data_IF_797350133260
#
_entry.id   IF_797350133260
#
_cell.length_a   1.000
_cell.length_b   1.000
_cell.length_c   1.000
_cell.angle_alpha   90.00
_cell.angle_beta   90.00
_cell.angle_gamma   90.00
#
_symmetry.space_group_name_H-M   'P 1'
#
loop_
_entity.id
_entity.type
_entity.pdbx_description
1 polymer ?
#
# COMPACT_ATOMS: atom_id res chain seq x y z
N UNK A 1 3.13 -62.59 -39.80
CA UNK A 1 3.08 -61.60 -40.79
C UNK A 1 2.62 -60.59 -39.64
N UNK A 2 3.35 -59.32 -40.02
CA UNK A 2 2.58 -57.90 -39.29
C UNK A 2 1.70 -57.72 -39.73
N UNK A 3 1.04 -57.68 -39.55
CA UNK A 3 -0.63 -56.96 -40.24
C UNK A 3 -0.45 -55.87 -39.92
N UNK A 4 -0.42 -54.69 -41.15
CA UNK A 4 -0.34 -53.51 -41.11
C UNK A 4 -1.70 -52.46 -40.78
N UNK A 5 -2.03 -51.53 -39.90
CA UNK A 5 -3.21 -51.42 -39.00
C UNK A 5 -3.44 -49.98 -39.95
N UNK A 6 -4.65 -50.41 -41.16
CA UNK A 6 -4.98 -48.69 -41.72
C UNK A 6 -5.35 -47.57 -41.02
N UNK A 7 -6.87 -47.87 -39.33
CA UNK A 7 -6.96 -47.25 -38.54
C UNK A 7 -6.14 -47.22 -37.00
N UNK A 8 -5.03 -46.58 -36.70
CA UNK A 8 -4.22 -46.75 -35.47
C UNK A 8 -5.39 -46.99 -34.40
N UNK A 9 -5.39 -47.98 -33.19
CA UNK A 9 -5.65 -47.94 -32.37
C UNK A 9 -6.35 -46.61 -31.29
N UNK A 10 -5.33 -45.47 -31.47
CA UNK A 10 -5.48 -44.29 -30.90
C UNK A 10 -6.35 -43.61 -31.08
N UNK A 11 -6.53 -43.71 -33.10
CA UNK A 11 -7.76 -42.70 -33.81
C UNK A 11 -8.80 -43.62 -33.47
N UNK A 12 -9.19 -44.84 -33.24
CA UNK A 12 -10.21 -45.30 -33.14
C UNK A 12 -11.35 -45.49 -32.07
N UNK A 13 -11.05 -44.75 -30.93
CA UNK A 13 -11.52 -44.50 -29.38
C UNK A 13 -12.44 -43.22 -29.90
N UNK A 14 -11.42 -42.64 -30.33
CA UNK A 14 -11.86 -40.59 -30.99
C UNK A 14 -13.41 -41.04 -32.36
N UNK A 15 -12.61 -41.70 -33.08
CA UNK A 15 -13.57 -42.14 -34.33
C UNK A 15 -15.23 -42.68 -34.23
N UNK A 16 -14.71 -43.98 -32.73
CA UNK A 16 -16.06 -44.63 -32.53
C UNK A 16 -16.84 -43.74 -31.53
N UNK A 17 -16.24 -42.52 -31.13
CA UNK A 17 -17.08 -41.55 -29.88
C UNK A 17 -17.42 -40.32 -30.81
N UNK A 18 -16.92 -40.20 -32.20
CA UNK A 18 -17.49 -38.46 -32.62
C UNK A 18 -19.08 -38.96 -33.34
N UNK A 19 -19.31 -37.62 -32.98
CA UNK A 19 -20.42 -37.02 -33.93
C UNK A 19 -20.55 -36.73 -35.50
N UNK A 20 -19.39 -36.36 -36.06
CA UNK A 20 -19.50 -36.76 -37.86
C UNK A 20 -19.62 -37.98 -38.25
N UNK A 21 -19.29 -39.09 -37.61
CA UNK A 21 -19.53 -40.50 -38.00
C UNK A 21 -20.82 -41.01 -37.46
N UNK A 22 -21.08 -40.42 -36.42
CA UNK A 22 -22.91 -40.77 -35.98
C UNK A 22 -23.71 -40.02 -36.64
N UNK A 23 -24.22 -38.72 -37.02
CA UNK A 23 -24.63 -38.46 -37.76
C UNK A 23 -25.21 -37.95 -38.96
N UNK A 24 -24.05 -38.80 -39.83
CA UNK A 24 -23.97 -38.69 -40.73
C UNK A 24 -24.59 -39.91 -41.42
N UNK A 25 -25.40 -40.11 -42.36
CA UNK A 25 -25.66 -41.29 -42.52
C UNK A 25 -25.28 -42.20 -43.90
N UNK A 26 -24.43 -41.64 -44.30
CA UNK A 26 -22.73 -42.21 -45.40
C UNK A 26 -22.10 -42.80 -44.60
N UNK A 27 -21.84 -42.30 -43.55
CA UNK A 27 -20.80 -42.81 -42.60
C UNK A 27 -20.98 -44.20 -42.14
N UNK A 28 -22.47 -44.93 -41.57
CA UNK A 28 -23.02 -45.81 -41.00
C UNK A 28 -22.44 -47.39 -40.94
N UNK A 29 -22.04 -47.65 -42.35
CA UNK A 29 -21.14 -48.71 -42.37
C UNK A 29 -20.07 -48.68 -41.89
N UNK A 30 -19.27 -47.45 -41.82
CA UNK A 30 -17.87 -47.32 -41.16
C UNK A 30 -18.04 -47.48 -39.85
N UNK A 31 -19.45 -46.81 -39.07
CA UNK A 31 -19.51 -46.81 -37.65
C UNK A 31 -19.47 -48.54 -37.33
N UNK A 32 -20.37 -48.92 -38.14
CA UNK A 32 -20.64 -50.10 -37.37
C UNK A 32 -19.13 -51.55 -37.83
N UNK A 33 -18.09 -50.62 -39.04
CA UNK A 33 -17.38 -51.45 -38.88
C UNK A 33 -16.46 -51.19 -37.73
N UNK A 34 -16.00 -49.94 -36.98
CA UNK A 34 -15.64 -49.47 -35.86
C UNK A 34 -15.96 -50.26 -34.48
N UNK A 35 -16.89 -50.56 -34.60
CA UNK A 35 -18.21 -51.54 -33.54
C UNK A 35 -17.76 -52.79 -33.48
N UNK A 36 -17.69 -53.12 -34.83
CA UNK A 36 -17.49 -54.61 -34.37
C UNK A 36 -15.96 -55.18 -34.72
N UNK A 37 -14.63 -54.71 -34.66
CA UNK A 37 -13.51 -54.60 -34.87
C UNK A 37 -12.68 -54.04 -33.47
N UNK A 38 -12.30 -54.57 -33.03
CA UNK A 38 -10.87 -53.57 -32.14
C UNK A 38 -10.22 -52.74 -33.01
N UNK A 39 -9.75 -53.80 -33.74
CA UNK A 39 -8.53 -53.18 -34.81
C UNK A 39 -9.50 -52.99 -36.22
N UNK A 40 -8.81 -52.42 -37.22
CA UNK A 40 -8.66 -52.45 -38.35
C UNK A 40 -7.21 -52.54 -39.27
N UNK A 41 -7.31 -53.88 -39.18
CA UNK A 41 -5.80 -54.10 -40.51
C UNK A 41 -6.17 -54.50 -41.79
N UNK A 42 -5.35 -54.04 -42.66
CA UNK A 42 -5.55 -54.05 -44.26
C UNK A 42 -6.25 -55.50 -44.51
N UNK A 43 -6.08 -56.96 -43.95
CA UNK A 43 -6.89 -57.50 -44.43
C UNK A 43 -8.32 -57.60 -43.75
N UNK A 44 -9.09 -57.08 -42.67
CA UNK A 44 -10.16 -56.47 -43.18
C UNK A 44 -10.46 -55.35 -43.89
N UNK A 45 -9.80 -54.39 -44.48
CA UNK A 45 -9.87 -53.54 -45.66
C UNK A 45 -10.14 -54.09 -46.80
N UNK A 46 -9.16 -55.03 -47.33
CA UNK A 46 -9.18 -56.08 -48.23
C UNK A 46 -10.45 -56.89 -48.72
N UNK A 47 -11.29 -57.09 -47.51
CA UNK A 47 -12.08 -57.75 -47.40
C UNK A 47 -13.46 -57.05 -47.63
N UNK A 48 -13.69 -55.52 -48.06
CA UNK A 48 -14.52 -54.56 -48.65
C UNK A 48 -14.37 -54.27 -49.86
N UNK A 49 -15.58 -54.09 -50.11
CA UNK A 49 -15.98 -53.32 -51.46
C UNK A 49 -15.27 -52.54 -51.82
N UNK A 50 -14.89 -52.06 -53.03
CA UNK A 50 -14.42 -50.96 -53.89
C UNK A 50 -14.40 -50.03 -53.17
N UNK A 51 -15.81 -49.26 -53.39
CA UNK A 51 -15.84 -47.98 -53.05
C UNK A 51 -15.24 -47.55 -51.25
N UNK A 52 -15.39 -48.70 -50.46
CA UNK A 52 -15.12 -48.78 -48.91
C UNK A 52 -13.66 -48.79 -48.85
N UNK A 53 -13.12 -49.76 -49.72
CA UNK A 53 -11.23 -49.54 -49.57
C UNK A 53 -11.38 -47.98 -50.50
N UNK A 54 -11.67 -47.36 -50.96
CA UNK A 54 -11.13 -45.70 -51.65
C UNK A 54 -11.66 -44.66 -50.79
N UNK A 55 -12.74 -45.10 -49.42
CA UNK A 55 -12.68 -44.68 -48.43
C UNK A 55 -11.34 -44.36 -47.54
N UNK A 56 -10.96 -45.46 -47.29
CA UNK A 56 -9.85 -45.60 -46.28
C UNK A 56 -8.43 -44.52 -47.05
N UNK A 57 -8.24 -44.48 -47.85
CA UNK A 57 -6.98 -43.89 -48.75
C UNK A 57 -7.62 -42.46 -48.99
N UNK A 58 -8.48 -42.44 -49.41
CA UNK A 58 -8.70 -40.95 -49.59
C UNK A 58 -9.71 -39.84 -48.81
N UNK A 59 -10.46 -40.60 -47.98
CA UNK A 59 -11.44 -39.98 -47.00
C UNK A 59 -11.21 -40.11 -45.94
N UNK A 60 -10.78 -41.18 -45.16
CA UNK A 60 -10.39 -41.26 -43.74
C UNK A 60 -9.40 -40.40 -43.01
N UNK A 61 -8.23 -40.14 -43.93
CA UNK A 61 -7.66 -38.75 -43.21
C UNK A 61 -8.46 -37.35 -43.25
N UNK A 62 -8.86 -36.98 -43.97
CA UNK A 62 -10.37 -36.11 -43.20
C UNK A 62 -11.05 -35.86 -42.77
N UNK A 63 -12.00 -37.32 -42.92
CA UNK A 63 -12.59 -37.44 -41.78
C UNK A 63 -11.82 -37.59 -40.06
N UNK A 64 -10.67 -38.38 -39.34
CA UNK A 64 -9.96 -38.08 -38.88
C UNK A 64 -10.04 -37.08 -37.98
N UNK A 65 -9.29 -35.91 -39.51
CA UNK A 65 -9.25 -34.80 -38.89
C UNK A 65 -9.98 -34.06 -38.02
N UNK A 66 -11.44 -34.06 -38.69
CA UNK A 66 -12.28 -33.58 -38.52
C UNK A 66 -12.88 -34.40 -36.90
N UNK A 67 -13.18 -35.59 -37.12
CA UNK A 67 -13.50 -36.08 -35.70
C UNK A 67 -12.26 -35.77 -34.60
N UNK A 68 -10.89 -35.48 -34.87
CA UNK A 68 -10.28 -34.99 -33.39
C UNK A 68 -10.62 -33.30 -33.20
N UNK A 69 -10.60 -32.82 -34.71
CA UNK A 69 -11.61 -31.44 -34.00
C UNK A 69 -12.48 -31.23 -33.28
N UNK A 70 -13.55 -32.50 -32.84
CA UNK A 70 -14.60 -32.02 -32.43
C UNK A 70 -14.84 -31.93 -30.84
N UNK A 71 -12.89 -32.68 -30.73
CA UNK A 71 -12.87 -32.46 -28.94
C UNK A 71 -12.07 -31.51 -28.51
N UNK A 72 -12.34 -30.88 -27.17
CA UNK A 72 -11.56 -30.09 -26.48
C UNK A 72 -11.06 -30.12 -24.88
N UNK A 73 -10.42 -29.61 -24.35
CA UNK A 73 -10.23 -29.79 -23.12
C UNK A 73 -11.67 -29.13 -22.10
N UNK A 74 -12.46 -29.83 -21.06
CA UNK A 74 -12.93 -29.98 -20.25
C UNK A 74 -13.08 -28.25 -19.35
N UNK A 75 -12.13 -28.17 -19.12
CA UNK A 75 -11.69 -26.54 -18.53
C UNK A 75 -10.12 -26.24 -18.36
N UNK A 76 -9.86 -25.28 -18.13
CA UNK A 76 -8.51 -24.69 -18.08
C UNK A 76 -8.18 -25.64 -16.23
N UNK A 77 -8.49 -26.46 -15.64
CA UNK A 77 -8.18 -27.24 -14.91
C UNK A 77 -7.03 -28.35 -15.35
N UNK A 78 -6.02 -27.67 -15.90
CA UNK A 78 -4.75 -28.46 -15.59
C UNK A 78 -5.16 -29.90 -15.29
N UNK A 79 -4.64 -30.72 -15.66
CA UNK A 79 -3.85 -32.12 -15.63
C UNK A 79 -4.44 -32.97 -14.45
N UNK A 80 -5.18 -33.60 -13.56
CA UNK A 80 -4.97 -34.42 -12.30
C UNK A 80 -4.24 -35.07 -12.15
N UNK A 81 -3.59 -35.17 -10.76
CA UNK A 81 -1.91 -36.28 -10.51
C UNK A 81 -3.08 -36.93 -9.66
N UNK A 82 -3.68 -38.05 -9.48
CA UNK A 82 -3.98 -39.39 -9.62
C UNK A 82 -3.24 -40.13 -8.26
N UNK A 83 -2.30 -39.75 -8.35
CA UNK A 83 -1.35 -40.30 -7.24
C UNK A 83 0.27 -40.94 -7.37
N UNK A 84 0.58 -41.83 -6.65
CA UNK A 84 1.77 -42.48 -6.97
C UNK A 84 1.71 -43.60 -7.42
N UNK A 85 0.45 -44.56 -6.71
CA UNK A 85 0.19 -46.07 -6.48
C UNK A 85 -0.16 -46.36 -8.03
N UNK A 86 0.61 -47.21 -8.95
CA UNK A 86 -0.01 -47.90 -10.14
C UNK A 86 -0.98 -48.74 -10.03
N UNK A 87 -1.54 -49.57 -8.99
CA UNK A 87 -2.77 -49.58 -9.40
C UNK A 87 -3.95 -49.11 -8.65
N UNK A 88 -3.65 -47.86 -8.10
CA UNK A 88 -5.32 -47.45 -8.31
C UNK A 88 -5.04 -45.88 -9.34
N UNK A 89 -4.55 -45.98 -10.19
CA UNK A 89 -4.35 -45.36 -11.32
C UNK A 89 -5.47 -45.62 -12.59
N UNK A 90 -6.46 -44.89 -13.21
CA UNK A 90 -7.27 -44.84 -14.20
C UNK A 90 -6.71 -45.02 -15.19
N UNK A 91 -7.07 -46.22 -16.23
CA UNK A 91 -6.46 -46.25 -17.47
C UNK A 91 -6.88 -45.12 -18.90
N UNK A 92 -6.31 -44.69 -19.65
CA UNK A 92 -6.57 -43.72 -20.72
C UNK A 92 -7.79 -44.42 -21.43
N UNK A 93 -8.57 -43.71 -21.65
CA UNK A 93 -9.61 -43.91 -22.81
C UNK A 93 -9.39 -44.21 -23.86
N UNK A 94 -8.44 -43.75 -24.25
CA UNK A 94 -7.79 -43.73 -25.69
C UNK A 94 -6.78 -45.25 -26.38
N UNK A 95 -6.05 -45.15 -25.28
CA UNK A 95 -4.43 -45.79 -24.60
C UNK A 95 -4.72 -46.83 -24.09
N UNK A 96 -5.83 -46.86 -23.40
CA UNK A 96 -5.82 -48.41 -22.22
C UNK A 96 -4.66 -47.74 -21.57
N UNK A 97 -3.34 -47.70 -21.55
CA UNK A 97 -2.63 -47.48 -19.92
C UNK A 97 -3.04 -47.24 -19.27
N UNK A 98 -2.29 -47.51 -17.73
CA UNK A 98 -2.31 -46.93 -16.81
C UNK A 98 -1.96 -45.20 -16.72
N UNK A 99 -2.83 -44.09 -16.53
CA UNK A 99 -2.30 -42.82 -16.65
C UNK A 99 -2.01 -42.50 -14.89
N UNK A 100 -1.24 -41.76 -14.66
CA UNK A 100 -0.97 -40.87 -13.51
C UNK A 100 -1.21 -39.54 -13.43
N UNK A 101 -1.14 -38.54 -14.75
CA UNK A 101 -1.66 -37.48 -15.37
C UNK A 101 -2.60 -37.36 -16.05
N UNK A 102 -4.00 -37.07 -15.57
CA UNK A 102 -5.19 -37.30 -16.43
C UNK A 102 -5.47 -35.70 -16.87
N UNK A 103 -5.97 -36.24 -18.24
CA UNK A 103 -6.26 -34.44 -18.75
C UNK A 103 -7.74 -35.15 -19.44
N UNK A 104 -9.30 -34.30 -19.01
CA UNK A 104 -10.34 -34.54 -19.41
C UNK A 104 -10.72 -33.95 -20.74
N UNK A 105 -11.33 -34.60 -21.72
CA UNK A 105 -11.83 -34.38 -23.09
C UNK A 105 -13.04 -34.18 -23.26
N UNK A 106 -13.74 -33.01 -23.81
CA UNK A 106 -15.14 -33.30 -24.14
C UNK A 106 -15.54 -33.44 -25.67
N UNK A 107 -16.67 -33.64 -26.28
CA UNK A 107 -16.95 -34.14 -27.49
C UNK A 107 -17.46 -32.03 -27.59
N UNK A 108 -17.34 -31.56 -28.31
CA UNK A 108 -18.15 -29.83 -28.58
C UNK A 108 -19.54 -29.92 -28.88
N UNK A 109 -19.87 -31.38 -29.94
CA UNK A 109 -21.25 -31.70 -30.25
C UNK A 109 -22.22 -32.74 -29.95
N UNK A 110 -21.53 -33.60 -29.30
CA UNK A 110 -22.21 -34.51 -28.64
C UNK A 110 -21.94 -34.98 -26.77
N UNK A 111 -21.63 -34.34 -26.32
CA UNK A 111 -21.39 -33.86 -25.10
C UNK A 111 -20.28 -35.16 -24.21
N UNK A 112 -19.59 -36.05 -25.05
CA UNK A 112 -19.44 -37.10 -24.65
C UNK A 112 -17.93 -36.89 -23.89
N UNK A 113 -17.36 -37.30 -22.79
CA UNK A 113 -16.43 -36.92 -21.63
C UNK A 113 -15.45 -38.19 -21.98
N UNK A 114 -13.97 -38.08 -22.46
CA UNK A 114 -13.13 -39.28 -21.88
C UNK A 114 -11.79 -38.15 -21.25
N UNK A 115 -11.23 -39.51 -19.96
CA UNK A 115 -10.37 -39.00 -19.48
C UNK A 115 -8.51 -39.75 -20.15
N UNK A 116 -8.09 -39.14 -20.61
CA UNK A 116 -6.66 -39.03 -20.86
C UNK A 116 -5.64 -39.00 -20.72
N UNK A 117 -4.74 -39.64 -20.88
CA UNK A 117 -3.13 -39.24 -20.49
C UNK A 117 -2.64 -38.07 -21.39
N UNK A 118 -1.40 -37.32 -20.43
CA UNK A 118 -0.85 -36.46 -21.06
C UNK A 118 -0.15 -36.61 -22.49
N UNK A 119 0.34 -37.87 -22.65
CA UNK A 119 0.88 -38.13 -23.86
C UNK A 119 -0.54 -38.63 -24.97
N UNK A 120 -1.47 -38.71 -24.86
CA UNK A 120 -2.55 -38.83 -26.02
C UNK A 120 -3.01 -37.48 -26.04
N UNK A 121 -2.93 -36.74 -24.82
CA UNK A 121 -3.24 -35.01 -25.07
C UNK A 121 -2.28 -34.30 -25.81
N UNK A 122 -0.80 -34.97 -25.83
CA UNK A 122 0.12 -34.45 -26.79
C UNK A 122 -0.35 -34.79 -28.50
N UNK A 123 -0.14 -36.06 -28.74
CA UNK A 123 -0.78 -36.71 -29.94
C UNK A 123 -1.82 -36.00 -30.56
N UNK A 124 -2.81 -35.86 -30.08
CA UNK A 124 -3.77 -34.90 -31.08
C UNK A 124 -4.06 -33.29 -30.71
N UNK A 125 -3.35 -32.70 -29.94
CA UNK A 125 -2.86 -31.62 -29.70
C UNK A 125 -3.66 -31.12 -28.83
N UNK A 126 -4.46 -31.84 -27.96
CA UNK A 126 -4.94 -31.17 -26.83
C UNK A 126 -4.93 -30.76 -25.80
N UNK A 127 -3.57 -29.95 -25.62
CA UNK A 127 -2.46 -29.07 -24.48
C UNK A 127 -2.42 -27.55 -24.92
N UNK A 128 -3.56 -27.06 -26.18
CA UNK A 128 -3.82 -25.60 -26.19
C UNK A 128 -2.39 -24.85 -26.46
N UNK A 129 -1.67 -24.11 -25.97
CA UNK A 129 -0.77 -23.39 -26.23
C UNK A 129 0.50 -23.63 -25.15
N UNK A 130 0.11 -24.66 -24.12
CA UNK A 130 0.79 -24.72 -23.15
C UNK A 130 2.01 -26.51 -23.08
N UNK A 131 3.04 -25.99 -22.63
CA UNK A 131 3.94 -27.22 -22.49
C UNK A 131 3.09 -28.59 -21.59
N UNK A 132 3.20 -29.84 -21.91
CA UNK A 132 2.90 -30.70 -20.81
C UNK A 132 3.66 -30.42 -19.99
N UNK A 133 5.15 -30.35 -19.68
CA UNK A 133 6.27 -30.09 -18.98
C UNK A 133 5.24 -29.27 -17.85
N UNK A 134 4.78 -28.03 -18.25
CA UNK A 134 3.96 -26.87 -17.39
C UNK A 134 2.99 -27.48 -16.44
N UNK A 135 1.80 -28.37 -17.48
CA UNK A 135 1.18 -28.82 -16.78
C UNK A 135 1.35 -29.84 -15.25
N UNK A 136 2.36 -30.64 -15.84
CA UNK A 136 3.02 -31.45 -14.58
C UNK A 136 3.17 -31.11 -13.41
N UNK A 137 3.98 -30.05 -13.65
CA UNK A 137 4.49 -29.00 -12.75
C UNK A 137 3.45 -28.57 -11.74
N UNK A 138 2.37 -28.37 -12.44
CA UNK A 138 1.28 -27.81 -11.49
C UNK A 138 0.15 -28.28 -11.21
N UNK A 139 0.27 -29.54 -12.08
CA UNK A 139 -0.46 -30.87 -11.17
C UNK A 139 0.14 -31.09 -10.06
N UNK A 140 1.16 -31.50 -9.70
CA UNK A 140 2.22 -31.51 -8.67
C UNK A 140 1.88 -30.59 -7.44
N UNK A 141 2.33 -29.53 -8.32
CA UNK A 141 2.12 -28.80 -6.86
C UNK A 141 1.13 -27.74 -5.95
N UNK A 142 -0.12 -28.28 -7.31
CA UNK A 142 -1.74 -28.68 -6.38
C UNK A 142 -1.80 -29.55 -5.51
N UNK A 143 -1.26 -31.06 -5.85
CA UNK A 143 -1.27 -32.07 -5.10
C UNK A 143 -0.57 -31.54 -3.53
N UNK A 144 0.62 -31.23 -3.78
CA UNK A 144 1.40 -30.76 -2.26
C UNK A 144 0.90 -29.43 -1.51
N UNK A 145 -0.25 -28.19 -2.75
CA UNK A 145 -0.45 -27.85 -1.58
C UNK A 145 -1.70 -27.75 -0.84
N UNK A 146 -2.11 -28.90 -1.72
CA UNK A 146 -3.68 -29.75 -0.57
C UNK A 146 -2.82 -30.37 0.21
N UNK A 147 -1.86 -30.74 0.25
CA UNK A 147 -1.28 -32.18 1.61
C UNK A 147 -1.31 -30.71 2.71
N UNK A 148 -0.37 -29.71 2.55
CA UNK A 148 -0.46 -28.22 2.98
C UNK A 148 -1.04 -28.29 3.65
N UNK A 149 -2.25 -28.03 2.86
CA UNK A 149 -3.30 -27.24 3.45
C UNK A 149 -4.49 -28.15 4.20
N UNK A 150 -4.74 -29.77 4.29
CA UNK A 150 -5.15 -30.87 5.26
C UNK A 150 -3.89 -30.82 6.25
N UNK A 151 -3.04 -30.88 6.26
CA UNK A 151 -2.07 -30.99 7.79
C UNK A 151 -2.62 -29.12 8.28
N UNK A 152 -2.57 -28.10 7.86
CA UNK A 152 -2.26 -26.21 7.88
C UNK A 152 -3.91 -26.07 7.34
N UNK A 153 -5.17 -26.15 7.66
CA UNK A 153 -6.27 -25.40 7.18
C UNK A 153 -5.87 -23.94 6.68
N UNK A 154 -5.86 -23.41 5.75
CA UNK A 154 -5.96 -22.22 4.97
C UNK A 154 -4.46 -21.47 4.99
N UNK A 155 -3.03 -22.21 4.91
CA UNK A 155 -2.37 -21.86 5.57
C UNK A 155 -1.77 -21.19 4.12
N UNK A 156 -2.30 -20.85 2.93
CA UNK A 156 -2.04 -19.97 1.69
C UNK A 156 -2.65 -18.68 2.66
N UNK A 157 -3.65 -18.83 3.02
CA UNK A 157 -4.47 -17.18 3.40
C UNK A 157 -4.08 -16.86 4.92
N UNK A 158 -3.80 -17.93 5.86
CA UNK A 158 -2.80 -17.45 6.64
C UNK A 158 -1.53 -16.65 6.06
N UNK A 159 -0.48 -16.92 5.42
CA UNK A 159 0.57 -16.98 5.00
C UNK A 159 0.44 -15.22 4.25
N UNK A 160 -0.52 -15.49 3.63
CA UNK A 160 -1.12 -13.81 2.72
C UNK A 160 -1.50 -12.75 3.39
N UNK A 161 -1.74 -12.89 4.69
CA UNK A 161 -2.58 -11.98 5.46
C UNK A 161 -1.68 -11.49 6.83
N UNK A 162 -0.24 -12.45 6.89
CA UNK A 162 0.39 -11.89 7.86
C UNK A 162 0.68 -10.53 7.58
N UNK A 163 1.06 -9.79 6.82
CA UNK A 163 1.47 -8.52 6.54
C UNK A 163 0.78 -7.76 7.27
N UNK A 164 -0.92 -7.84 6.82
CA UNK A 164 -1.99 -6.61 7.02
C UNK A 164 -2.18 -6.84 8.60
N UNK A 165 -1.89 -8.15 9.66
CA UNK A 165 -2.55 -8.08 10.71
C UNK A 165 -1.79 -7.03 11.27
N UNK A 166 -0.12 -6.47 11.30
CA UNK A 166 0.35 -5.56 11.72
C UNK A 166 -0.49 -4.01 11.00
N UNK A 167 -0.45 -3.90 10.17
CA UNK A 167 -1.52 -2.88 9.76
C UNK A 167 -3.26 -2.72 10.58
N UNK A 168 -3.22 -3.51 11.60
CA UNK A 168 -4.84 -3.45 11.84
C UNK A 168 -5.05 -2.83 13.31
N UNK A 169 -3.49 -2.73 14.13
CA UNK A 169 -3.29 -2.12 15.62
C UNK A 169 -3.29 -0.76 15.28
N UNK A 170 -3.52 -0.37 16.59
CA UNK A 170 -4.09 1.20 16.64
C UNK A 170 -2.97 2.30 16.98
N UNK A 171 -1.53 1.68 16.91
CA UNK A 171 -0.30 2.14 17.38
C UNK A 171 0.66 2.09 16.37
N UNK A 172 1.75 2.28 16.17
CA UNK A 172 2.87 1.83 15.40
C UNK A 172 3.31 1.04 16.18
N UNK A 173 3.50 -0.23 16.28
CA UNK A 173 4.47 -1.90 16.71
C UNK A 173 5.53 -1.61 16.10
N UNK A 174 6.39 -1.22 17.65
CA UNK A 174 7.90 -1.69 17.81
C UNK A 174 8.49 -2.28 17.11
N UNK A 175 9.56 -1.78 16.59
CA UNK A 175 10.58 -3.15 15.48
C UNK A 175 10.95 -4.18 16.61
N UNK A 176 10.93 -4.57 17.88
CA UNK A 176 11.38 -5.56 18.88
C UNK A 176 10.26 -6.26 18.80
N UNK A 177 8.96 -6.46 18.53
CA UNK A 177 7.98 -7.29 18.35
C UNK A 177 7.68 -7.47 16.75
N UNK A 178 7.80 -6.02 16.07
CA UNK A 178 7.27 -6.22 14.12
C UNK A 178 8.77 -7.35 13.80
N UNK A 179 10.09 -6.66 13.71
CA UNK A 179 11.10 -7.60 13.27
C UNK A 179 11.52 -9.64 13.60
N UNK A 180 10.94 -9.59 14.90
CA UNK A 180 11.29 -11.31 14.99
C UNK A 180 10.09 -11.70 14.48
N UNK A 181 8.55 -11.11 13.96
CA UNK A 181 7.74 -11.20 13.72
C UNK A 181 8.08 -11.84 11.99
N UNK A 182 8.31 -10.91 11.19
CA UNK A 182 8.92 -10.92 9.96
C UNK A 182 9.68 -11.84 9.74
N UNK A 183 10.58 -12.02 10.34
CA UNK A 183 11.80 -12.96 10.27
C UNK A 183 11.24 -14.74 10.67
N UNK A 184 9.75 -14.51 11.34
CA UNK A 184 9.02 -15.82 11.49
C UNK A 184 8.54 -16.09 10.14
N UNK A 185 7.84 -14.49 9.44
CA UNK A 185 7.18 -14.70 8.05
C UNK A 185 8.25 -15.62 6.54
N UNK A 186 9.19 -14.79 6.66
CA UNK A 186 10.43 -15.04 5.61
C UNK A 186 10.37 -16.90 5.73
N UNK A 187 10.46 -17.18 6.87
CA UNK A 187 10.73 -18.50 7.09
C UNK A 187 9.71 -19.12 6.65
N UNK A 188 8.68 -18.93 7.45
CA UNK A 188 7.13 -19.49 6.72
C UNK A 188 7.30 -19.68 5.34
N UNK A 189 7.48 -18.58 4.43
CA UNK A 189 6.91 -18.47 2.81
C UNK A 189 8.46 -19.24 2.60
N UNK A 190 9.20 -19.11 3.26
CA UNK A 190 10.57 -20.29 2.53
C UNK A 190 9.94 -22.11 2.37
N UNK A 191 9.97 -22.19 3.21
CA UNK A 191 9.43 -23.47 3.59
C UNK A 191 7.89 -23.60 3.34
N UNK A 192 6.91 -22.89 3.10
CA UNK A 192 6.01 -22.86 2.31
C UNK A 192 6.65 -23.18 0.59
N UNK A 193 7.04 -22.46 0.05
CA UNK A 193 7.50 -22.18 -1.61
C UNK A 193 8.62 -23.48 -1.85
N UNK A 194 9.25 -23.96 -0.65
CA UNK A 194 10.40 -25.03 -1.02
C UNK A 194 9.36 -26.48 -1.17
N UNK A 195 8.49 -26.78 -0.01
CA UNK A 195 7.63 -27.89 -0.29
C UNK A 195 7.15 -27.79 -1.18
N UNK A 196 6.66 -26.82 -1.91
CA UNK A 196 5.61 -26.59 -2.84
C UNK A 196 6.61 -27.44 -4.17
N UNK A 197 8.45 -27.28 -4.35
CA UNK A 197 8.76 -27.07 -5.22
C UNK A 197 9.52 -28.57 -5.36
N UNK A 198 9.36 -29.51 -4.35
CA UNK A 198 9.95 -30.43 -3.95
C UNK A 198 11.44 -30.72 -3.32
N UNK A 199 11.43 -29.28 -2.81
CA UNK A 199 12.99 -28.91 -2.24
C UNK A 199 12.93 -29.13 -0.32
N UNK A 200 11.89 -29.23 0.26
CA UNK A 200 11.83 -30.25 1.37
C UNK A 200 10.22 -30.83 1.34
N UNK A 201 10.72 -32.06 2.28
CA UNK A 201 9.92 -33.48 2.39
C UNK A 201 8.68 -32.77 3.64
N UNK A 202 7.86 -33.20 3.98
CA UNK A 202 6.73 -33.65 5.18
C UNK A 202 7.46 -33.26 6.67
N UNK A 203 9.12 -33.11 6.02
CA UNK A 203 9.95 -33.21 8.00
C UNK A 203 10.15 -31.63 8.43
N UNK A 204 9.57 -30.60 7.00
CA UNK A 204 9.32 -29.30 7.33
C UNK A 204 7.78 -28.98 8.00
N UNK A 205 7.14 -29.96 8.38
CA UNK A 205 5.57 -29.92 9.38
C UNK A 205 5.99 -29.27 10.30
N UNK A 206 6.63 -29.52 11.49
CA UNK A 206 7.02 -29.50 12.68
C UNK A 206 7.68 -28.43 12.39
N UNK A 207 8.36 -27.57 11.61
CA UNK A 207 8.99 -26.39 11.84
C UNK A 207 8.06 -25.56 11.36
N UNK A 208 7.05 -25.31 10.51
CA UNK A 208 6.05 -24.94 9.95
C UNK A 208 5.14 -24.67 11.29
N UNK A 209 4.81 -25.99 11.92
CA UNK A 209 3.46 -26.18 13.03
C UNK A 209 4.00 -24.31 14.35
N UNK A 210 5.53 -25.08 14.37
CA UNK A 210 6.08 -24.36 15.56
C UNK A 210 6.13 -22.32 15.01
N UNK A 211 6.21 -22.12 13.94
CA UNK A 211 6.41 -20.69 13.46
C UNK A 211 5.36 -20.26 13.27
N UNK A 212 3.92 -20.85 13.13
CA UNK A 212 2.58 -20.77 13.10
C UNK A 212 1.93 -20.20 14.94
N UNK A 213 2.55 -21.25 15.84
CA UNK A 213 2.24 -21.25 16.82
C UNK A 213 3.20 -19.75 17.63
N UNK A 214 4.06 -19.55 17.35
CA UNK A 214 4.93 -18.45 17.74
C UNK A 214 4.67 -17.15 16.95
N UNK A 215 3.97 -16.86 15.76
CA UNK A 215 3.36 -16.49 15.06
C UNK A 215 2.42 -15.38 15.60
N UNK A 216 1.36 -16.47 16.16
CA UNK A 216 0.18 -16.11 16.90
C UNK A 216 0.13 -15.70 18.46
N UNK A 217 1.15 -16.37 19.12
CA UNK A 217 1.65 -15.50 20.47
C UNK A 217 2.62 -14.35 20.52
N UNK A 218 3.39 -14.14 18.96
CA UNK A 218 3.75 -12.75 18.95
C UNK A 218 2.55 -11.70 18.66
N UNK A 219 1.76 -12.07 17.83
CA UNK A 219 0.51 -11.38 17.31
C UNK A 219 -0.39 -10.91 18.69
N UNK A 220 -0.32 -12.02 19.34
CA UNK A 220 -1.19 -11.70 21.12
C UNK A 220 -0.40 -10.36 21.84
N UNK A 221 1.23 -10.56 21.73
CA UNK A 221 1.60 -10.08 22.35
C UNK A 221 1.72 -7.85 21.96
N UNK A 222 1.43 -8.14 20.57
CA UNK A 222 1.66 -7.08 20.24
C UNK A 222 0.06 -6.32 19.89
N UNK A 223 -1.12 -7.01 19.98
CA UNK A 223 -2.06 -6.44 20.46
C UNK A 223 -1.88 -5.96 21.76
N UNK A 224 -1.57 -6.81 23.10
CA UNK A 224 -1.51 -6.58 23.92
C UNK A 224 -0.80 -4.92 24.48
N UNK A 225 0.52 -5.34 23.57
CA UNK A 225 1.11 -3.59 23.61
C UNK A 225 -0.13 -2.91 22.30
N UNK A 226 -0.73 -3.22 21.58
CA UNK A 226 -1.51 -1.69 21.25
C UNK A 226 -2.46 -1.50 22.03
N UNK A 227 -3.05 -2.18 22.88
CA UNK A 227 -4.43 -2.03 23.88
C UNK A 227 -3.93 -1.01 24.83
N UNK A 228 -2.77 -1.73 25.80
CA UNK A 228 -2.14 -0.95 26.39
C UNK A 228 -1.90 0.48 26.42
N UNK A 229 -1.79 0.58 24.60
CA UNK A 229 -0.86 1.79 24.83
C UNK A 229 -1.75 2.92 23.59
N UNK A 230 -2.83 2.57 23.59
CA UNK A 230 -3.91 2.84 22.11
C UNK A 230 -4.39 4.83 22.67
N UNK A 231 -4.39 4.95 24.11
CA UNK A 231 -5.05 5.93 24.55
C UNK A 231 -3.53 6.83 24.94
N UNK A 232 -2.34 6.32 25.13
CA UNK A 232 -1.01 7.39 25.37
C UNK A 232 -0.26 8.20 24.26
N UNK A 233 -0.71 9.71 24.74
CA UNK A 233 -0.46 10.41 23.91
C UNK A 233 1.08 10.41 23.40
N UNK A 234 2.21 10.13 24.11
CA UNK A 234 3.51 9.87 24.02
C UNK A 234 3.94 8.59 22.92
N UNK A 235 2.64 7.70 22.91
CA UNK A 235 2.74 6.61 21.57
C UNK A 235 2.85 7.09 20.04
N UNK A 236 3.07 6.56 19.50
CA UNK A 236 2.40 7.01 17.36
C UNK A 236 1.68 6.13 17.51
N UNK A 237 0.62 6.86 17.00
CA UNK A 237 -0.49 6.25 16.44
C UNK A 237 -0.45 5.30 15.02
N UNK A 238 -1.16 4.96 14.28
CA UNK A 238 -1.15 3.77 13.31
C UNK A 238 -1.03 5.25 12.07
N UNK A 239 -2.11 6.25 12.15
CA UNK A 239 -2.74 7.48 11.77
C UNK A 239 -1.41 8.17 11.27
N UNK A 240 -0.05 8.24 12.49
CA UNK A 240 0.92 9.01 12.57
C UNK A 240 1.81 8.51 11.27
N UNK A 241 1.62 6.93 11.42
CA UNK A 241 2.85 6.40 10.54
C UNK A 241 2.63 6.11 9.42
N UNK A 242 1.12 6.24 8.73
CA UNK A 242 1.04 6.78 7.81
C UNK A 242 0.90 8.25 7.51
N UNK A 243 1.39 9.18 8.07
CA UNK A 243 0.92 10.20 7.52
C UNK A 243 3.01 10.84 7.36
N UNK A 244 3.79 9.85 8.00
CA UNK A 244 5.08 9.80 7.81
C UNK A 244 5.57 9.50 6.61
N UNK A 245 5.35 7.88 6.21
CA UNK A 245 5.03 7.49 4.85
C UNK A 245 4.74 7.80 3.84
N UNK A 246 3.67 8.72 3.68
CA UNK A 246 2.85 10.01 2.73
C UNK A 246 4.19 10.93 2.46
N UNK A 247 4.61 11.47 3.50
CA UNK A 247 5.50 12.86 3.78
C UNK A 247 7.35 12.34 3.53
N UNK A 248 7.22 10.95 3.02
CA UNK A 248 8.74 10.47 3.02
C UNK A 248 9.88 10.61 4.27
N UNK A 249 9.30 10.75 5.14
CA UNK A 249 9.57 10.79 6.63
C UNK A 249 10.08 9.52 7.05
N UNK A 250 11.18 8.65 6.93
CA UNK A 250 11.03 7.14 6.57
C UNK A 250 12.38 7.34 8.21
N UNK A 251 13.21 7.82 8.05
CA UNK A 251 13.82 8.21 9.48
C UNK A 251 13.42 8.24 10.63
N UNK A 252 12.22 9.43 10.39
CA UNK A 252 11.63 9.46 11.86
C UNK A 252 10.58 8.60 11.73
N UNK A 253 9.94 7.56 11.27
CA UNK A 253 9.57 6.60 11.09
C UNK A 253 10.07 5.34 12.08
N UNK A 254 11.24 5.01 11.25
CA UNK A 254 12.10 4.24 11.79
C UNK A 254 12.71 4.42 13.70
N UNK A 255 12.74 5.93 13.68
CA UNK A 255 13.27 5.95 14.78
C UNK A 255 12.27 5.49 15.94
N UNK A 256 11.29 6.37 15.56
CA UNK A 256 9.52 6.02 16.59
C UNK A 256 9.33 4.52 16.67
N UNK A 257 9.67 3.43 15.31
CA UNK A 257 9.69 2.22 15.89
C UNK A 257 10.50 1.23 16.53
N UNK A 258 12.03 1.73 16.81
CA UNK A 258 13.19 1.65 17.66
C UNK A 258 12.65 2.23 19.14
N UNK A 259 12.28 3.08 19.54
CA UNK A 259 11.90 4.12 20.66
C UNK A 259 10.57 3.24 21.00
N UNK A 260 9.66 3.15 20.20
CA UNK A 260 7.90 2.49 20.45
C UNK A 260 7.33 3.89 20.90
N UNK A 261 8.10 4.82 21.23
CA UNK A 261 7.90 6.22 21.56
C UNK A 261 7.96 7.51 21.53
N UNK A 262 7.41 8.51 21.23
CA UNK A 262 8.04 9.80 20.70
C UNK A 262 8.58 9.66 21.48
N UNK A 263 10.16 10.86 21.55
CA UNK A 263 11.26 11.29 22.37
C UNK A 263 11.48 12.90 21.61
N UNK A 264 12.40 13.10 22.27
CA UNK A 264 13.19 14.62 22.45
C UNK A 264 13.55 15.06 20.38
N UNK A 265 14.02 13.26 20.01
CA UNK A 265 14.25 13.55 18.63
C UNK A 265 13.49 13.68 17.53
N UNK A 266 11.81 13.42 17.95
CA UNK A 266 11.27 13.00 17.27
C UNK A 266 10.11 13.81 17.46
N UNK A 267 9.48 14.11 18.48
CA UNK A 267 8.55 14.86 18.89
C UNK A 267 7.97 15.89 18.11
N UNK A 268 9.00 16.93 17.34
CA UNK A 268 8.82 18.73 17.22
C UNK A 268 8.86 18.05 15.51
N UNK A 269 9.14 16.91 14.82
CA UNK A 269 8.72 16.55 13.30
C UNK A 269 7.71 16.45 13.19
N UNK A 270 6.79 16.22 13.98
CA UNK A 270 5.33 15.47 13.83
C UNK A 270 3.83 16.40 13.60
N UNK A 271 4.79 17.30 12.57
CA UNK A 271 3.76 18.25 12.30
C UNK A 271 2.37 18.04 11.67
N UNK A 272 1.17 16.96 11.87
CA UNK A 272 0.16 16.13 11.78
C UNK A 272 -0.63 16.67 12.38
N UNK A 273 -1.92 18.01 12.06
CA UNK A 273 -2.78 18.48 12.79
C UNK A 273 -3.56 17.77 13.75
N UNK A 274 -4.01 16.71 13.27
CA UNK A 274 -4.32 15.79 14.76
C UNK A 274 -3.85 15.37 15.50
N UNK A 275 -2.31 14.82 15.78
CA UNK A 275 -1.46 14.96 17.03
C UNK A 275 -1.16 16.68 17.38
N UNK A 276 -0.54 17.51 16.78
CA UNK A 276 -0.54 18.59 17.33
C UNK A 276 -1.82 19.28 18.17
N UNK A 277 -2.74 18.95 17.92
CA UNK A 277 -4.44 18.87 18.61
C UNK A 277 -4.08 18.49 19.60
N UNK A 278 -3.89 16.55 19.50
CA UNK A 278 -3.56 16.05 20.69
C UNK A 278 -2.87 16.41 21.64
N UNK A 279 -1.71 17.06 21.91
CA UNK A 279 -0.49 17.12 22.18
C UNK A 279 -0.58 18.79 23.12
N UNK A 280 -1.55 19.41 22.51
CA UNK A 280 -1.80 20.64 22.81
C UNK A 280 -2.04 21.12 24.66
N UNK A 281 -2.37 19.93 25.25
CA UNK A 281 -2.89 20.54 26.60
C UNK A 281 -1.23 20.46 27.34
N UNK A 282 -0.88 19.66 27.20
CA UNK A 282 0.81 18.95 27.87
C UNK A 282 1.68 20.50 27.12
N UNK A 283 1.53 20.84 26.12
CA UNK A 283 2.33 22.11 25.49
C UNK A 283 2.35 23.27 26.01
N UNK A 284 0.48 23.13 26.68
CA UNK A 284 0.31 24.17 27.57
C UNK A 284 0.76 24.57 28.44
N UNK A 285 0.47 23.32 29.45
CA UNK A 285 0.96 23.37 30.78
C UNK A 285 2.46 23.54 30.66
N UNK A 286 3.16 22.75 30.35
CA UNK A 286 4.35 22.87 30.29
C UNK A 286 5.76 23.30 29.75
N UNK A 287 4.79 24.03 28.85
CA UNK A 287 5.86 24.72 27.53
C UNK A 287 5.41 26.40 28.00
N UNK A 288 4.48 26.48 27.90
CA UNK A 288 3.52 28.53 27.63
C UNK A 288 3.31 28.56 28.58
N UNK A 289 2.62 28.18 29.60
CA UNK A 289 3.03 28.68 31.37
C UNK A 289 4.40 29.26 31.82
N UNK A 290 5.55 28.39 31.20
CA UNK A 290 6.32 28.22 32.09
C UNK A 290 6.81 30.15 31.93
N UNK A 291 6.33 30.44 30.56
CA UNK A 291 7.05 31.87 30.31
C UNK A 291 5.52 33.05 30.17
N UNK A 292 4.81 32.43 30.76
CA UNK A 292 3.17 33.56 31.92
C UNK A 292 2.02 33.65 29.90
N UNK A 293 2.32 32.61 29.36
CA UNK A 293 1.61 32.69 27.88
C UNK A 293 0.58 31.22 28.08
N UNK A 294 -0.52 31.60 27.20
CA UNK A 294 -1.20 30.63 27.08
C UNK A 294 -1.63 30.59 25.71
N UNK A 295 -1.95 29.37 24.88
CA UNK A 295 -2.46 28.67 23.85
C UNK A 295 -4.28 29.11 23.49
N UNK A 296 -4.59 29.74 22.70
CA UNK A 296 -5.86 30.62 22.89
C UNK A 296 -6.49 29.55 21.39
N UNK A 297 -5.57 29.07 20.58
CA UNK A 297 -6.34 27.97 19.04
C UNK A 297 -5.04 27.78 18.52
N UNK A 298 -5.47 26.68 17.60
CA UNK A 298 -4.84 25.62 16.70
C UNK A 298 -4.91 25.59 15.79
N UNK A 299 -4.16 26.57 14.52
CA UNK A 299 -4.34 26.42 12.80
C UNK A 299 -3.25 25.47 12.36
N UNK A 300 -3.78 24.28 12.41
CA UNK A 300 -2.74 23.10 11.57
C UNK A 300 -1.97 23.17 12.62
N UNK A 301 -0.60 22.91 12.11
CA UNK A 301 1.06 22.84 13.06
C UNK A 301 1.24 24.35 13.36
N UNK A 302 0.40 24.93 13.87
CA UNK A 302 0.74 26.32 14.25
C UNK A 302 -0.41 26.67 15.40
N UNK A 303 0.46 27.03 16.37
CA UNK A 303 -0.07 27.65 17.69
C UNK A 303 -0.37 28.62 17.60
N UNK A 304 -1.65 29.52 17.70
CA UNK A 304 -1.90 30.97 18.63
C UNK A 304 -2.16 30.98 20.03
N UNK A 305 -1.17 32.47 20.36
CA UNK A 305 -1.29 32.45 22.05
C UNK A 305 -1.24 33.76 22.48
N UNK A 306 -1.17 34.19 23.31
CA UNK A 306 -1.19 35.25 24.28
C UNK A 306 -0.20 35.37 25.43
N UNK A 307 0.19 35.94 26.02
CA UNK A 307 0.83 36.91 27.05
C UNK A 307 0.02 37.19 28.07
N UNK A 308 -0.06 36.57 29.32
CA UNK A 308 -1.11 37.27 30.40
C UNK A 308 -1.00 38.20 30.53
N UNK A 309 0.22 39.37 30.20
CA UNK A 309 0.81 40.56 30.73
C UNK A 309 0.25 41.13 29.70
N UNK A 310 -0.15 40.77 27.82
CA UNK A 310 -0.58 41.65 27.21
C UNK A 310 -1.71 40.85 26.43
N UNK A 311 -2.68 40.78 26.89
CA UNK A 311 -3.73 39.76 26.25
C UNK A 311 -4.17 40.22 25.01
N UNK A 312 -4.38 41.61 24.45
CA UNK A 312 -4.74 41.97 23.57
C UNK A 312 -4.05 41.88 22.14
N UNK A 313 -2.82 41.02 22.36
CA UNK A 313 -2.34 40.70 21.17
C UNK A 313 -1.95 39.32 20.72
N UNK A 314 -2.42 38.70 19.97
CA UNK A 314 -2.05 37.37 19.47
C UNK A 314 -0.71 37.28 18.73
N UNK A 315 -0.54 35.78 19.02
CA UNK A 315 0.76 35.67 18.83
C UNK A 315 1.07 33.85 17.64
N UNK A 316 0.97 34.23 16.61
CA UNK A 316 1.53 32.64 16.12
C UNK A 316 2.83 32.32 16.24
N UNK A 317 2.62 31.19 16.69
CA UNK A 317 4.21 30.07 16.91
C UNK A 317 4.15 28.86 15.58
N UNK A 318 4.68 28.66 15.04
CA UNK A 318 5.08 27.02 14.63
C UNK A 318 5.42 26.13 15.30
N UNK A 319 4.80 25.31 15.53
CA UNK A 319 4.33 24.04 16.28
C UNK A 319 6.06 23.25 16.40
N UNK A 320 6.81 23.17 15.29
CA UNK A 320 8.10 22.88 15.23
C UNK A 320 9.09 23.27 16.28
N UNK A 321 9.00 24.71 16.06
CA UNK A 321 10.20 25.39 16.45
C UNK A 321 9.77 25.78 17.93
N UNK A 322 8.75 26.10 18.29
CA UNK A 322 8.53 25.50 19.79
C UNK A 322 9.32 24.30 20.40
N UNK A 323 8.30 22.99 19.91
CA UNK A 323 8.99 21.81 20.43
C UNK A 323 10.32 21.56 20.19
N UNK A 324 11.09 22.38 18.71
CA UNK A 324 11.86 21.73 19.09
C UNK A 324 13.09 22.27 20.24
N UNK A 325 12.99 23.81 21.03
CA UNK A 325 13.47 24.21 21.41
C UNK A 325 13.56 23.78 23.06
N UNK A 326 12.29 23.01 23.59
CA UNK A 326 11.53 23.32 24.17
C UNK A 326 11.40 21.89 24.60
N UNK A 327 11.15 20.51 23.76
CA UNK A 327 10.63 19.57 23.89
C UNK A 327 11.17 18.46 25.48
N UNK A 328 12.59 18.86 25.68
CA UNK A 328 12.92 18.34 26.81
C UNK A 328 12.14 18.66 28.02
N UNK A 329 10.88 20.01 28.33
CA UNK A 329 10.24 20.17 29.03
C UNK A 329 8.80 18.75 29.29
N UNK A 330 8.82 18.47 27.76
CA UNK A 330 7.18 17.86 27.78
C UNK A 330 7.74 16.16 28.87
N UNK A 331 9.43 15.66 28.72
CA UNK A 331 9.46 14.01 29.50
C UNK A 331 9.86 14.40 30.67
N UNK A 332 10.00 15.68 31.20
CA UNK A 332 11.24 16.09 32.79
C UNK A 332 12.10 15.99 32.70
N UNK A 333 13.00 16.18 31.40
CA UNK A 333 14.57 16.09 31.38
C UNK A 333 14.83 17.84 31.58
N UNK A 334 16.65 17.61 32.26
CA UNK A 334 16.85 18.98 32.39
C UNK A 334 16.72 19.74 30.49
N UNK A 335 16.52 20.94 31.40
CA UNK A 335 16.31 21.78 29.93
C UNK A 335 17.37 22.26 28.88
N UNK A 336 17.58 21.61 28.06
CA UNK A 336 18.59 22.17 26.84
C UNK A 336 19.00 23.63 26.88
N UNK A 337 17.43 24.19 26.96
CA UNK A 337 17.46 25.66 27.02
C UNK A 337 16.29 26.28 27.41
N UNK A 338 17.06 27.30 28.48
CA UNK A 338 15.74 28.34 29.30
C UNK A 338 14.93 29.05 28.80
N UNK A 339 13.41 28.95 29.60
CA UNK A 339 12.11 29.81 28.82
C UNK A 339 12.97 31.03 29.38
N UNK A 340 12.47 31.71 28.00
CA UNK A 340 12.57 33.15 28.03
C UNK A 340 11.63 33.67 27.01
N UNK A 341 11.15 34.65 27.62
CA UNK A 341 9.85 35.20 26.57
C UNK A 341 10.71 35.51 25.24
N UNK A 342 11.83 36.25 24.91
CA UNK A 342 12.36 36.38 24.35
C UNK A 342 12.38 35.69 23.16
N UNK A 343 13.08 34.72 23.53
CA UNK A 343 13.00 33.58 22.77
C UNK A 343 11.85 32.99 22.16
N UNK A 344 10.57 33.27 22.77
CA UNK A 344 9.26 33.03 22.42
C UNK A 344 9.00 33.84 21.34
N UNK A 345 8.78 35.01 21.70
CA UNK A 345 9.01 36.07 20.78
C UNK A 345 9.49 36.22 19.58
N UNK A 346 11.04 36.06 19.67
CA UNK A 346 12.15 35.57 18.03
C UNK A 346 11.42 34.73 16.87
N UNK A 347 10.70 33.92 17.91
CA UNK A 347 10.06 32.59 16.87
C UNK A 347 8.88 33.38 16.32
N UNK A 348 7.67 33.84 17.00
CA UNK A 348 6.51 34.23 16.62
C UNK A 348 6.32 35.50 15.46
N UNK A 349 4.84 35.32 15.15
CA UNK A 349 5.00 36.31 14.73
C UNK A 349 3.30 36.97 15.35
N UNK A 350 2.83 38.28 14.57
CA UNK A 350 1.59 38.74 15.13
C UNK A 350 0.88 37.62 14.19
N UNK A 351 -0.32 37.68 15.00
CA UNK A 351 -1.53 36.78 14.64
C UNK A 351 -2.33 37.21 13.67
N UNK A 352 -2.99 38.38 13.89
CA UNK A 352 -3.85 39.07 13.50
C UNK A 352 -4.43 40.54 13.11
N UNK A 353 -5.06 41.03 12.54
CA UNK A 353 -5.14 42.59 12.29
C UNK A 353 -5.80 43.93 13.48
N UNK A 354 -6.38 42.62 14.31
CA UNK A 354 -6.60 43.48 15.61
C UNK A 354 -5.23 43.45 16.73
N UNK A 355 -4.45 42.54 16.79
CA UNK A 355 -3.01 42.45 17.14
C UNK A 355 -1.82 43.45 16.45
N UNK A 356 -2.28 44.02 15.25
CA UNK A 356 -1.29 44.54 14.56
C UNK A 356 -2.01 46.25 15.01
N UNK A 357 -3.37 46.34 14.56
CA UNK A 357 -3.87 47.60 15.14
C UNK A 357 -3.28 47.85 16.33
N UNK A 358 -3.52 47.10 17.25
CA UNK A 358 -2.89 47.31 19.16
C UNK A 358 -1.90 47.74 19.28
N UNK A 359 -0.57 47.49 18.20
CA UNK A 359 0.51 47.19 18.19
C UNK A 359 0.78 48.61 17.37
N UNK A 360 -0.05 49.35 16.91
CA UNK A 360 0.19 50.50 15.25
C UNK A 360 -0.45 51.41 16.54
N UNK A 361 -1.52 51.26 17.27
CA UNK A 361 -1.60 52.29 18.29
C UNK A 361 -0.73 52.56 19.57
N UNK A 362 -0.15 51.40 19.91
CA UNK A 362 1.07 51.96 21.06
C UNK A 362 2.28 52.62 20.40
N UNK A 363 2.89 51.98 18.96
CA UNK A 363 3.84 52.61 17.93
C UNK A 363 3.76 54.63 18.10
N UNK A 364 2.25 54.39 17.93
CA UNK A 364 2.15 56.19 17.09
C UNK A 364 1.86 57.05 18.21
N UNK A 365 1.66 56.56 19.64
CA UNK A 365 2.00 57.02 20.95
C UNK A 365 3.26 57.44 21.88
N UNK A 366 4.34 56.61 21.12
CA UNK A 366 5.58 56.17 21.44
C UNK A 366 6.27 57.40 20.43
N UNK A 367 5.71 57.71 18.69
CA UNK A 367 6.58 57.78 17.91
C UNK A 367 6.67 59.40 18.50
N UNK A 368 8.06 60.01 17.86
CA UNK A 368 7.72 61.59 18.39
C UNK A 368 7.62 62.45 16.54
N UNK A 369 7.03 61.44 15.62
CA UNK A 369 6.64 61.82 14.70
C UNK A 369 5.62 61.38 13.78
N UNK A 370 4.28 62.10 13.53
CA UNK A 370 2.92 61.36 13.13
C UNK A 370 3.01 60.58 12.14
N UNK A 371 1.94 59.45 12.33
CA UNK A 371 1.56 58.29 11.24
C UNK A 371 0.66 59.39 10.41
N UNK A 372 1.02 59.22 9.57
CA UNK A 372 -0.06 60.23 8.00
C UNK A 372 -1.14 58.96 7.68
N UNK A 373 -0.65 58.03 7.18
CA UNK A 373 -0.84 56.83 6.71
C UNK A 373 -0.68 55.35 7.05
N UNK A 374 -1.86 54.53 6.55
CA UNK A 374 -1.30 52.75 6.96
C UNK A 374 -2.28 52.02 6.22
N UNK A 375 -2.29 51.12 5.45
CA UNK A 375 -2.93 50.08 5.38
C UNK A 375 -2.41 48.64 5.76
N UNK A 376 -3.37 47.65 5.67
CA UNK A 376 -2.96 46.48 6.12
C UNK A 376 -2.78 45.27 4.80
N UNK A 377 -3.76 45.84 3.98
CA UNK A 377 -4.16 44.86 2.79
C UNK A 377 -2.77 45.26 2.07
N UNK A 378 -2.51 46.48 1.92
CA UNK A 378 -1.49 46.72 1.22
C UNK A 378 0.13 46.69 1.74
N UNK A 379 0.15 46.56 2.98
CA UNK A 379 0.79 46.62 3.76
C UNK A 379 2.14 47.74 3.66
N UNK A 380 1.11 49.29 3.91
CA UNK A 380 1.83 50.39 3.76
C UNK A 380 1.76 51.36 5.07
N UNK A 381 2.83 51.73 5.41
CA UNK A 381 2.56 52.94 6.22
C UNK A 381 3.47 53.88 6.12
N UNK A 382 2.86 55.13 5.59
CA UNK A 382 3.29 56.28 5.85
C UNK A 382 3.51 57.62 7.22
N UNK A 383 4.65 57.97 7.46
CA UNK A 383 5.11 58.49 8.43
C UNK A 383 5.74 60.33 7.70
N UNK A 384 5.03 60.99 8.72
CA UNK A 384 5.55 62.54 8.30
C UNK A 384 6.47 62.92 9.49
N UNK A 385 7.67 63.18 9.40
CA UNK A 385 8.82 64.10 9.72
C UNK A 385 8.83 65.41 10.09
N UNK A 386 8.13 66.33 9.59
CA UNK A 386 7.72 67.71 9.17
C UNK A 386 8.09 68.35 8.28
N UNK A 387 8.35 67.62 7.17
CA UNK A 387 9.38 68.03 5.88
C UNK A 387 8.63 67.28 5.10
N UNK A 388 8.97 66.07 4.74
CA UNK A 388 8.24 64.60 3.74
C UNK A 388 7.87 63.55 4.21
N UNK A 389 7.00 62.59 4.24
CA UNK A 389 6.42 61.62 3.98
C UNK A 389 7.46 60.16 3.88
N UNK A 390 7.95 59.53 4.91
CA UNK A 390 8.62 58.17 4.60
C UNK A 390 7.31 57.51 4.62
N UNK A 391 8.37 56.48 3.37
CA UNK A 391 7.29 55.07 3.23
C UNK A 391 7.83 53.81 4.03
N UNK A 392 7.35 53.08 4.84
CA UNK A 392 7.55 51.88 5.38
C UNK A 392 7.04 50.83 5.35
N UNK A 393 7.17 49.09 5.22
CA UNK A 393 6.48 48.36 5.43
C UNK A 393 6.31 48.07 6.64
N UNK A 394 4.45 48.32 6.68
CA UNK A 394 3.89 48.27 7.93
C UNK A 394 4.21 46.87 8.78
N UNK A 395 4.16 45.66 8.45
CA UNK A 395 3.57 44.77 9.25
C UNK A 395 4.98 44.12 9.72
N UNK A 396 6.25 45.01 8.74
CA UNK A 396 7.72 44.26 8.75
C UNK A 396 8.39 45.39 10.11
N UNK A 397 7.79 46.69 10.07
CA UNK A 397 8.40 47.70 11.12
C UNK A 397 7.33 46.74 12.62
N UNK A 398 6.07 46.36 12.58
CA UNK A 398 4.81 46.01 13.73
C UNK A 398 6.41 45.15 14.19
N UNK A 399 6.61 43.46 13.73
CA UNK A 399 7.53 42.62 13.53
C UNK A 399 8.95 42.83 14.57
N UNK A 400 9.12 43.94 14.03
CA UNK A 400 10.28 44.31 14.97
C UNK A 400 10.25 44.99 15.99
N UNK A 401 9.06 45.81 16.35
CA UNK A 401 8.23 46.96 17.24
C UNK A 401 7.85 45.72 18.38
N UNK A 402 7.31 44.71 18.06
CA UNK A 402 6.77 43.57 18.87
C UNK A 402 7.62 43.64 20.05
N UNK A 403 9.08 42.98 19.56
CA UNK A 403 9.68 42.59 20.83
C UNK A 403 10.40 43.86 21.61
N UNK A 404 10.15 45.28 21.56
CA UNK A 404 9.88 46.37 22.09
C UNK A 404 9.04 46.25 22.76
N UNK A 405 7.63 46.11 22.32
CA UNK A 405 6.21 46.35 23.17
C UNK A 405 6.41 45.00 24.48
N UNK A 406 6.94 43.96 24.27
CA UNK A 406 6.96 43.06 25.26
C UNK A 406 8.31 42.98 26.65
N UNK A 407 9.18 43.72 25.73
CA UNK A 407 10.18 43.41 27.09
C UNK A 407 10.81 44.71 27.41
N UNK A 408 9.53 46.03 27.82
CA UNK A 408 9.81 46.87 28.79
C UNK A 408 11.40 47.14 29.46
N UNK A 409 12.04 47.74 28.47
CA UNK A 409 12.63 48.89 28.83
C UNK A 409 12.15 50.10 28.28
N UNK A 410 10.74 50.67 28.76
CA UNK A 410 10.11 51.39 28.08
C UNK A 410 10.33 52.82 27.92
N UNK A 411 11.85 53.17 27.85
CA UNK A 411 12.33 54.69 27.39
C UNK A 411 13.56 54.74 26.92
N UNK A 412 13.99 53.41 26.39
CA UNK A 412 15.21 53.49 25.29
C UNK A 412 14.53 53.12 23.73
N UNK A 413 13.77 52.98 23.86
CA UNK A 413 13.25 53.01 22.18
C UNK A 413 13.35 54.39 22.17
N UNK A 414 14.11 55.14 21.75
CA UNK A 414 14.00 56.54 20.67
C UNK A 414 14.37 55.94 18.94
N UNK A 415 12.88 56.33 18.74
CA UNK A 415 13.09 55.37 17.30
C UNK A 415 13.53 56.84 16.38
N UNK A 416 14.92 56.84 16.46
CA UNK A 416 16.24 57.99 16.43
C UNK A 416 16.18 58.04 14.55
N UNK A 417 15.16 58.45 14.20
CA UNK A 417 15.67 59.03 12.70
C UNK A 417 15.94 58.49 11.42
N UNK A 418 16.23 56.62 11.64
CA UNK A 418 16.92 56.22 10.07
C UNK A 418 15.47 55.26 10.44
N UNK A 419 13.76 55.44 9.79
CA UNK A 419 13.44 55.11 8.77
C UNK A 419 14.48 55.23 7.40
N UNK A 420 14.52 54.38 6.62
CA UNK A 420 15.06 54.28 5.56
C UNK A 420 14.51 54.60 4.22
N UNK A 421 13.27 54.73 4.63
CA UNK A 421 11.58 55.00 3.71
C UNK A 421 12.68 55.40 2.56
N UNK A 422 11.83 55.51 1.21
CA UNK A 422 11.95 56.54 0.40
C UNK A 422 10.96 57.85 0.78
N UNK A 423 11.35 58.69 0.34
CA UNK A 423 10.79 59.84 0.46
C UNK A 423 9.91 60.56 -0.18
N UNK A 424 8.56 60.68 0.03
CA UNK A 424 7.63 61.01 -0.86
C UNK A 424 6.81 62.70 -0.79
N UNK A 425 6.91 63.44 -1.57
CA UNK A 425 6.08 64.36 -0.85
C UNK A 425 4.39 64.49 -0.92
N UNK A 426 3.93 65.50 -0.62
CA UNK A 426 2.41 65.22 0.07
C UNK A 426 1.37 64.53 -1.62
N UNK A 427 1.74 65.15 -2.17
CA UNK A 427 0.99 64.73 -3.78
C UNK A 427 1.12 63.54 -3.63
N UNK A 428 2.24 63.12 -3.74
CA UNK A 428 2.65 61.94 -4.20
C UNK A 428 2.22 60.18 -3.51
N UNK A 429 2.26 60.74 -1.71
CA UNK A 429 1.08 59.64 -1.20
C UNK A 429 0.23 60.37 -1.45
N UNK A 430 -0.46 61.10 -1.74
CA UNK A 430 -2.17 61.28 -1.62
C UNK A 430 -2.76 60.47 -3.63
N UNK A 431 -1.85 60.24 -4.26
CA UNK A 431 -2.26 59.65 -5.50
C UNK A 431 -1.83 57.83 -5.21
N UNK A 432 -0.91 58.03 -4.27
CA UNK A 432 -0.67 56.48 -3.96
C UNK A 432 -2.39 55.54 -3.34
N UNK A 433 -2.26 56.62 -2.57
CA UNK A 433 -3.45 56.52 -1.54
C UNK A 433 -4.66 56.33 -2.64
N UNK A 434 -4.94 57.73 -3.67
CA UNK A 434 -6.15 57.66 -4.45
C UNK A 434 -6.36 56.60 -5.25
N UNK A 435 -5.02 56.31 -5.73
CA UNK A 435 -4.99 55.58 -6.49
C UNK A 435 -5.56 53.91 -6.65
N UNK A 436 -5.39 53.38 -5.09
CA UNK A 436 -5.91 52.52 -4.40
C UNK A 436 -7.47 52.50 -4.75
N UNK A 437 -7.79 53.57 -4.72
CA UNK A 437 -9.69 53.41 -3.82
C UNK A 437 -10.54 52.75 -5.29
N UNK A 438 -9.84 53.03 -6.40
CA UNK A 438 -10.82 52.86 -8.11
C UNK A 438 -10.19 51.07 -8.57
N UNK A 439 -9.38 49.96 -7.70
CA UNK A 439 -8.44 48.74 -7.70
C UNK A 439 -10.17 47.86 -6.89
#
# INVERSE_FOLDING_TARGET
MNKIREVYYKDHVLLQNSHVIESDSSYKWFKKLLNNYDEITTDVVESLDKDKKNFFDNMLPKLKKQAIGEWELISDQLVVDSGEDPEERQHCSICNTRIRYICSIKNKLNGNELHIGTTCAEHFGFNGDRSIRSLRIEAKRLGRANILNEKFPGIADIKGGWKDKINKFEVIIPNKYEKPYFKLYDRLKKLYNDFLNEDEDENCFDEIEDILNKGKKMLNEMEDYSQKNKDDIYVPNISVGKWLRKNNEYDTLNKLKEDGRYGIGTIHRITKASFVKRILPEINDKIFKKVNAEIVENRGAKYIYKFKSSPNINLVVPYSEIVLNYCYSLFDKPLAVEFSKNKFLNKSKIADVNSYETLLKYLEYKMESKLYYYDFEYDDMFIFNGEYYEYEDLKSILEKFKLYYFNIKKDQFKLSRSFNGKKHSKSDVDELIRGRQYI
#
